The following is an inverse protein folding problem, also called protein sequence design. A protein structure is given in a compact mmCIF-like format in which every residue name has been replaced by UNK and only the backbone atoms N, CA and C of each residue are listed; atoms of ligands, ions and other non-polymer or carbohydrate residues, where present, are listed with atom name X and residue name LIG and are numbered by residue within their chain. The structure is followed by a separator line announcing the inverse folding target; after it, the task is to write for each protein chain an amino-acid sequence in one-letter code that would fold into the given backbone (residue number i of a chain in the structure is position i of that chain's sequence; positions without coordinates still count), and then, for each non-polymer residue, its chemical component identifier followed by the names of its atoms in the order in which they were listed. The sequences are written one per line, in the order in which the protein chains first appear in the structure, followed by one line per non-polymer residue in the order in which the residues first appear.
data_IF_234755934544
#
_entry.id   IF_234755934544
#
_cell.length_a   1.000
_cell.length_b   1.000
_cell.length_c   1.000
_cell.angle_alpha   90.00
_cell.angle_beta   90.00
_cell.angle_gamma   90.00
#
_symmetry.space_group_name_H-M   'P 1'
#
loop_
_entity.id
_entity.type
_entity.pdbx_description
1 polymer ?
#
# COMPACT_ATOMS: atom_id res chain seq x y z
N UNK A 1 13.78 -10.63 18.68
CA UNK A 1 13.50 -9.79 17.74
C UNK A 1 12.02 -10.08 17.83
N UNK A 2 10.79 -8.90 18.53
CA UNK A 2 9.55 -8.89 18.32
C UNK A 2 9.04 -8.46 17.26
N UNK A 3 8.15 -9.05 16.66
CA UNK A 3 7.21 -9.03 15.65
C UNK A 3 6.04 -7.87 15.44
N UNK A 4 6.16 -7.20 14.53
CA UNK A 4 5.48 -5.83 14.56
C UNK A 4 3.95 -6.50 13.83
N UNK A 5 2.88 -6.66 14.53
CA UNK A 5 1.91 -7.05 13.55
C UNK A 5 0.89 -5.64 13.36
N UNK A 6 0.11 -5.93 12.13
CA UNK A 6 -0.51 -5.04 11.06
C UNK A 6 -1.79 -6.06 11.19
N UNK A 7 -2.83 -5.36 11.67
CA UNK A 7 -3.67 -6.03 11.71
C UNK A 7 -4.36 -5.28 10.35
N UNK A 8 -5.39 -6.51 9.64
CA UNK A 8 -5.76 -6.51 8.35
C UNK A 8 -7.51 -6.71 8.42
N UNK A 9 -8.12 -6.20 7.47
CA UNK A 9 -9.52 -7.18 6.79
C UNK A 9 -9.57 -6.44 5.48
N UNK A 10 -10.21 -8.20 4.97
CA UNK A 10 -10.32 -7.85 3.47
C UNK A 10 -11.58 -8.07 2.74
N UNK A 11 -11.79 -7.09 2.15
CA UNK A 11 -13.05 -6.57 1.89
C UNK A 11 -13.43 -6.95 0.22
N UNK A 12 -14.76 -7.89 -0.06
CA UNK A 12 -14.92 -7.27 -1.86
C UNK A 12 -13.72 -7.51 -2.75
N UNK A 13 -12.62 -8.79 -2.41
CA UNK A 13 -11.66 -8.66 -3.27
C UNK A 13 -12.25 -10.88 -3.45
N UNK A 14 -11.94 -10.88 -4.65
CA UNK A 14 -11.99 -12.53 -5.13
C UNK A 14 -10.96 -13.26 -4.27
N UNK A 15 -11.32 -14.83 -4.18
CA UNK A 15 -10.18 -15.63 -3.78
C UNK A 15 -9.12 -15.64 -4.20
N UNK A 16 -8.93 -15.53 -5.85
CA UNK A 16 -7.80 -16.00 -6.57
C UNK A 16 -7.03 -14.14 -5.72
N UNK A 17 -7.45 -13.19 -6.25
CA UNK A 17 -6.70 -11.98 -5.59
C UNK A 17 -6.34 -11.83 -4.64
N UNK A 18 -7.08 -12.66 -3.12
CA UNK A 18 -6.43 -12.82 -2.17
C UNK A 18 -5.08 -13.63 -2.07
N UNK A 19 -5.14 -14.25 -2.78
CA UNK A 19 -4.33 -15.52 -2.78
C UNK A 19 -2.92 -14.40 -2.87
N UNK A 20 -3.26 -13.44 -4.04
CA UNK A 20 -2.09 -12.66 -4.42
C UNK A 20 -1.15 -11.61 -3.55
N UNK A 21 -2.72 -11.11 -2.73
CA UNK A 21 -2.25 -10.41 -1.46
C UNK A 21 -1.54 -10.97 -0.50
N UNK A 22 -1.97 -12.11 -0.23
CA UNK A 22 -1.28 -12.99 0.57
C UNK A 22 0.40 -13.67 0.32
N UNK A 23 0.99 -13.56 -0.64
CA UNK A 23 1.63 -13.59 -1.19
C UNK A 23 2.96 -12.42 -1.63
N UNK A 24 2.15 -11.08 -1.33
CA UNK A 24 2.84 -10.20 -1.18
C UNK A 24 2.82 -9.91 0.29
N UNK A 25 2.37 -10.64 1.25
CA UNK A 25 2.23 -10.49 2.42
C UNK A 25 3.22 -11.12 3.03
N UNK A 26 3.72 -13.04 2.53
CA UNK A 26 4.57 -13.31 2.78
C UNK A 26 6.14 -12.92 2.54
N UNK A 27 5.68 -12.28 1.53
CA UNK A 27 7.48 -11.56 1.54
C UNK A 27 7.78 -10.64 2.59
N UNK A 28 7.02 -10.02 3.21
CA UNK A 28 7.47 -9.16 4.01
C UNK A 28 7.73 -10.37 5.43
N UNK A 29 6.95 -11.04 5.56
CA UNK A 29 7.13 -12.13 6.57
C UNK A 29 8.44 -13.17 6.30
N UNK A 30 8.57 -13.26 5.07
CA UNK A 30 10.50 -13.45 5.24
C UNK A 30 11.17 -12.79 5.26
N UNK A 31 10.83 -11.62 4.93
CA UNK A 31 11.91 -10.20 5.00
C UNK A 31 12.02 -9.46 5.99
N UNK A 32 10.99 -9.27 6.84
CA UNK A 32 11.29 -8.25 8.10
C UNK A 32 10.40 -9.34 8.91
N UNK A 33 10.68 -8.10 10.03
CA UNK A 33 9.65 -8.28 11.44
C UNK A 33 8.56 -8.24 11.20
N UNK A 34 7.80 -7.36 10.21
CA UNK A 34 6.15 -7.11 10.07
C UNK A 34 5.21 -8.40 10.03
N UNK A 35 4.22 -8.65 10.42
CA UNK A 35 2.94 -9.46 10.53
C UNK A 35 1.91 -9.02 10.07
N UNK A 36 1.54 -9.22 8.98
CA UNK A 36 -0.08 -9.10 8.80
C UNK A 36 -0.62 -9.97 9.49
N UNK A 37 -2.04 -9.83 9.94
CA UNK A 37 -2.84 -10.93 10.63
C UNK A 37 -4.02 -10.28 10.68
N UNK A 38 -5.04 -11.41 10.26
CA UNK A 38 -6.16 -11.22 10.33
C UNK A 38 -7.16 -10.10 11.35
N UNK A 39 -7.65 -8.87 11.35
CA UNK A 39 -8.20 -8.05 12.29
C UNK A 39 -9.27 -8.86 13.12
N UNK A 40 -9.23 -8.86 14.35
CA UNK A 40 -10.60 -9.50 15.42
C UNK A 40 -11.27 -8.41 15.56
N UNK A 41 -10.91 -7.12 16.83
CA UNK A 41 -11.53 -6.63 17.09
C UNK A 41 -10.95 -5.21 17.07
N UNK A 42 -9.92 -5.60 16.91
CA UNK A 42 -8.49 -4.04 17.20
C UNK A 42 -9.00 -2.26 16.37
N UNK A 43 -9.06 -1.92 16.86
CA UNK A 43 -9.57 -0.17 16.26
C UNK A 43 -8.62 0.20 15.32
N UNK A 44 -6.89 -0.09 15.34
CA UNK A 44 -6.29 0.09 14.17
C UNK A 44 -6.36 -0.56 13.39
N UNK A 45 -6.80 -0.50 12.01
CA UNK A 45 -6.34 -1.98 10.96
C UNK A 45 -6.20 -1.24 9.65
N UNK A 46 -5.73 -2.12 8.50
CA UNK A 46 -5.70 -1.74 7.47
C UNK A 46 -6.76 -2.72 6.79
N UNK A 47 -7.82 -1.77 6.09
CA UNK A 47 -9.41 -2.15 5.47
C UNK A 47 -8.69 -2.12 4.00
N UNK A 48 -8.31 -3.49 3.55
CA UNK A 48 -7.91 -3.84 2.27
C UNK A 48 -8.83 -3.74 1.04
N UNK A 49 -9.52 -2.85 0.30
CA UNK A 49 -11.00 -2.53 -0.56
C UNK A 49 -10.17 -2.84 -1.99
N UNK A 50 -11.43 -2.28 -2.26
CA UNK A 50 -11.61 -2.43 -3.76
C UNK A 50 -12.57 -0.64 -4.18
N UNK A 51 -11.83 -0.03 -3.99
CA UNK A 51 -12.24 1.51 -3.83
C UNK A 51 -13.68 1.68 -4.84
N UNK A 52 -14.47 1.97 -4.19
CA UNK A 52 -15.62 2.08 -5.31
C UNK A 52 -15.47 3.95 -5.78
N UNK A 53 -14.50 4.96 -5.25
CA UNK A 53 -14.34 5.80 -5.26
C UNK A 53 -13.30 6.09 -6.43
N UNK A 54 -12.56 5.20 -6.79
CA UNK A 54 -11.52 5.34 -8.03
C UNK A 54 -12.12 5.24 -8.90
N UNK A 55 -12.45 6.43 -9.82
CA UNK A 55 -12.84 6.46 -10.90
C UNK A 55 -12.04 5.81 -12.19
N UNK A 56 -10.74 5.74 -11.54
CA UNK A 56 -9.11 5.85 -12.48
C UNK A 56 -8.83 4.62 -12.63
N UNK A 57 -8.77 3.62 -11.51
CA UNK A 57 -8.18 2.43 -11.39
C UNK A 57 -7.07 2.80 -10.60
N UNK A 58 -6.98 3.55 -9.45
CA UNK A 58 -5.40 3.79 -9.06
C UNK A 58 -5.76 3.21 -7.54
N UNK A 59 -4.76 2.36 -7.41
CA UNK A 59 -4.16 1.89 -6.00
C UNK A 59 -3.28 2.66 -5.19
N UNK A 60 -3.75 2.76 -3.91
CA UNK A 60 -3.38 4.17 -2.95
C UNK A 60 -3.47 2.89 -1.66
N UNK A 61 -2.50 3.76 -0.68
CA UNK A 61 -2.62 3.70 0.65
C UNK A 61 -2.43 4.78 1.19
N UNK A 62 -2.72 5.06 2.71
CA UNK A 62 -2.25 6.42 3.35
C UNK A 62 -0.98 5.91 3.86
N UNK A 63 0.18 7.08 4.69
CA UNK A 63 0.99 6.42 4.92
C UNK A 63 1.05 5.95 6.47
N UNK A 64 2.07 4.58 6.90
CA UNK A 64 1.80 4.77 8.24
C UNK A 64 0.90 4.43 8.64
N UNK A 65 0.29 4.17 10.44
CA UNK A 65 -0.66 3.83 11.26
C UNK A 65 -0.88 5.65 11.05
N UNK A 66 -2.34 5.99 10.73
CA UNK A 66 -3.05 7.16 10.99
C UNK A 66 -4.03 6.96 12.24
N UNK A 67 -4.51 5.81 12.56
CA UNK A 67 -5.55 5.53 13.35
C UNK A 67 -7.08 5.02 12.70
N UNK A 68 -7.53 4.15 13.89
CA UNK A 68 -8.45 3.72 13.23
C UNK A 68 -8.44 2.86 11.79
N UNK A 69 -9.67 3.15 11.40
CA UNK A 69 -9.94 2.31 9.93
C UNK A 69 -9.30 2.70 8.95
N UNK A 70 -7.86 2.50 8.46
CA UNK A 70 -7.02 3.02 7.13
C UNK A 70 -7.56 2.64 5.67
N UNK A 71 -7.90 3.09 5.20
CA UNK A 71 -8.07 1.73 3.77
C UNK A 71 -6.97 2.02 3.17
N UNK A 72 -6.89 0.65 1.90
CA UNK A 72 -5.97 0.22 0.89
C UNK A 72 -6.33 0.04 -0.46
N UNK A 73 -6.95 0.42 -1.08
CA UNK A 73 -7.36 0.48 -2.44
C UNK A 73 -6.46 -0.51 -3.42
N UNK A 74 -6.78 -1.23 -3.76
CA UNK A 74 -6.49 -2.32 -4.58
C UNK A 74 -7.23 -2.38 -5.92
N UNK A 75 -7.73 -1.14 -7.00
CA UNK A 75 -8.30 -1.55 -7.69
C UNK A 75 -8.77 -2.30 -8.72
N UNK A 76 -9.60 -2.79 -9.69
CA UNK A 76 -9.14 -3.29 -10.85
C UNK A 76 -7.90 -2.93 -11.81
N UNK A 77 -6.84 -3.81 -11.93
CA UNK A 77 -5.53 -3.81 -12.42
C UNK A 77 -4.32 -3.56 -11.15
N UNK A 78 -4.89 -3.65 -10.06
CA UNK A 78 -3.97 -3.01 -9.07
C UNK A 78 -3.38 -4.17 -8.46
N UNK A 79 -4.06 -5.48 -8.37
CA UNK A 79 -3.78 -6.72 -7.98
C UNK A 79 -2.78 -7.48 -8.42
N UNK A 80 -1.81 -6.95 -8.84
CA UNK A 80 -0.51 -7.45 -8.88
C UNK A 80 0.04 -7.79 -7.58
N UNK A 81 1.40 -8.82 -7.29
CA UNK A 81 2.07 -9.20 -5.85
C UNK A 81 3.02 -7.80 -5.97
N UNK A 82 3.80 -6.98 -6.81
CA UNK A 82 4.39 -5.80 -6.79
C UNK A 82 3.77 -4.85 -6.59
N UNK A 83 2.44 -4.38 -6.58
CA UNK A 83 1.43 -3.32 -6.10
C UNK A 83 1.18 -3.39 -5.00
N UNK A 84 0.91 -4.84 -4.54
CA UNK A 84 0.64 -5.11 -3.23
C UNK A 84 1.67 -4.71 -2.30
N UNK A 85 2.74 -5.00 -2.70
CA UNK A 85 3.93 -4.63 -1.51
C UNK A 85 4.04 -3.39 -1.86
N UNK A 86 4.15 -2.33 -2.71
CA UNK A 86 4.23 -1.43 -2.68
C UNK A 86 2.74 -0.64 -1.84
N UNK A 87 2.13 -0.37 -2.13
CA UNK A 87 1.11 -0.15 -1.06
C UNK A 87 0.82 -0.74 0.17
N UNK A 88 1.14 -1.85 0.92
CA UNK A 88 1.56 -2.32 1.62
C UNK A 88 3.32 -1.28 2.46
N UNK A 89 3.72 -1.48 1.71
CA UNK A 89 4.74 -0.58 2.23
C UNK A 89 4.53 1.25 2.47
N UNK A 90 3.36 1.44 1.95
CA UNK A 90 2.98 2.93 2.09
C UNK A 90 2.54 2.83 3.29
N UNK A 91 1.48 1.87 3.76
CA UNK A 91 0.92 1.41 5.30
C UNK A 91 1.69 0.75 6.19
N UNK A 92 2.92 0.61 5.76
CA UNK A 92 3.91 0.43 6.81
C UNK A 92 4.85 2.10 7.01
N UNK A 93 5.04 3.06 6.63
CA UNK A 93 5.42 4.35 6.90
C UNK A 93 6.12 4.97 5.75
N UNK A 94 6.38 4.02 4.72
CA UNK A 94 7.54 4.36 3.53
C UNK A 94 7.01 5.40 2.57
N UNK A 95 7.29 7.00 1.75
CA UNK A 95 7.38 7.68 0.79
C UNK A 95 7.96 6.73 -0.50
N UNK A 96 7.82 7.35 -1.47
CA UNK A 96 8.11 7.10 -2.72
C UNK A 96 9.69 7.31 -2.58
N UNK A 97 10.39 6.54 -3.08
CA UNK A 97 11.69 6.67 -3.59
C UNK A 97 12.54 7.87 -4.12
N UNK A 98 11.36 7.99 -5.18
CA UNK A 98 11.88 9.51 -5.69
C UNK A 98 11.53 10.85 -5.19
N UNK A 99 11.01 10.75 -4.00
CA UNK A 99 10.91 11.72 -3.42
C UNK A 99 11.56 12.29 -2.26
N UNK A 100 12.56 11.66 -1.81
CA UNK A 100 14.00 11.20 -1.20
C UNK A 100 14.36 12.79 -1.01
N UNK A 101 14.88 12.64 0.27
CA UNK A 101 15.82 14.54 0.27
C UNK A 101 16.84 14.60 -0.51
N UNK A 102 17.31 13.31 -0.85
CA UNK A 102 18.56 13.31 -1.86
C UNK A 102 18.55 12.82 -2.95
N UNK A 103 17.24 12.81 -3.40
CA UNK A 103 17.27 12.27 -4.76
C UNK A 103 17.59 13.69 -6.35
N UNK A 104 17.67 14.51 -6.17
CA UNK A 104 18.11 15.19 -7.03
C UNK A 104 19.98 14.52 -7.28
N UNK A 105 20.40 14.45 -6.08
CA UNK A 105 21.87 13.15 -6.16
C UNK A 105 21.73 12.25 -7.62
N UNK A 106 20.50 11.44 -7.39
CA UNK A 106 20.24 10.61 -8.38
C UNK A 106 19.45 10.43 -9.71
N UNK A 107 18.29 11.19 -9.52
CA UNK A 107 17.33 11.93 -10.49
C UNK A 107 17.86 13.28 -10.87
N UNK A 108 17.34 13.58 -12.19
CA UNK A 108 16.68 14.69 -12.83
C UNK A 108 15.00 14.46 -13.45
N UNK A 109 14.68 15.17 -12.15
CA UNK A 109 12.79 15.48 -12.37
C UNK A 109 12.68 16.33 -13.82
N UNK A 110 12.08 16.39 -14.94
CA UNK A 110 11.86 17.01 -15.75
C UNK A 110 10.87 17.63 -15.71
N UNK A 111 10.21 18.47 -15.09
CA UNK A 111 9.51 18.81 -14.36
C UNK A 111 8.31 19.67 -15.59
N UNK A 112 8.78 19.63 -16.60
CA UNK A 112 7.56 20.21 -17.99
C UNK A 112 7.16 19.15 -18.51
N UNK A 113 7.62 18.21 -18.13
CA UNK A 113 6.36 16.56 -18.45
C UNK A 113 5.34 16.19 -17.57
N UNK A 114 5.58 16.92 -16.26
CA UNK A 114 4.29 16.26 -15.32
C UNK A 114 3.08 17.30 -15.76
N UNK A 115 2.02 16.10 -15.84
CA UNK A 115 0.62 16.77 -15.95
C UNK A 115 0.65 17.72 -14.27
N UNK A 116 -0.13 18.85 -15.14
CA UNK A 116 -1.27 19.51 -13.80
C UNK A 116 -1.73 19.18 -12.66
N UNK A 117 -1.41 18.96 -11.77
CA UNK A 117 -1.97 18.14 -10.57
C UNK A 117 -1.85 16.88 -10.45
N UNK A 118 -0.13 16.31 -11.07
CA UNK A 118 0.12 14.96 -10.76
C UNK A 118 1.28 15.10 -10.46
N UNK A 119 1.64 15.96 -9.63
CA UNK A 119 2.95 16.16 -8.37
C UNK A 119 2.91 15.40 -7.63
N UNK A 120 2.23 14.95 -7.22
CA UNK A 120 1.95 14.02 -6.27
C UNK A 120 1.58 12.30 -6.60
N UNK A 121 1.86 11.37 -6.91
CA UNK A 121 1.40 9.84 -7.18
C UNK A 121 -0.17 9.44 -6.24
N UNK A 122 -1.42 9.62 -7.70
CA UNK A 122 -2.31 9.50 -6.74
C UNK A 122 -3.31 10.30 -6.63
#
# INVERSE_FOLDING_TARGET
MNNLEIKIFVLKLAPEERKIIASGMADYHKKTCLRFVPRKTQGDYLKIIRSKESKNGCCWAQKGNVGGAQELSLDNGCVYKSTVIHELMHAVGFDHEQERPDQSRYITVNFNNIKPGKLFVC
#
